data_IF_209322488720
#
_entry.id   IF_209322488720
#
_cell.length_a   1.000
_cell.length_b   1.000
_cell.length_c   1.000
_cell.angle_alpha   90.00
_cell.angle_beta   90.00
_cell.angle_gamma   90.00
#
_symmetry.space_group_name_H-M   'P 1'
#
loop_
_entity.id
_entity.type
_entity.pdbx_description
1 polymer ?
#
# COMPACT_ATOMS: atom_id res chain seq x y z
N UNK A 1 -36.47 34.00 3.74
CA UNK A 1 -36.24 34.42 2.40
C UNK A 1 -35.16 33.14 2.02
N UNK A 2 -35.74 32.46 0.99
CA UNK A 2 -35.17 32.15 0.42
C UNK A 2 -34.58 32.62 -1.61
N UNK A 3 -33.76 32.48 -1.54
CA UNK A 3 -32.72 33.26 -2.81
C UNK A 3 -33.64 32.18 -3.77
N UNK A 4 -33.80 33.28 -5.20
CA UNK A 4 -34.61 32.42 -6.43
C UNK A 4 -33.39 31.90 -6.92
N UNK A 5 -33.82 31.09 -8.19
CA UNK A 5 -33.33 30.36 -9.19
C UNK A 5 -32.01 31.40 -10.13
N UNK A 6 -32.66 32.56 -10.06
CA UNK A 6 -32.08 33.75 -10.67
C UNK A 6 -30.58 34.80 -9.87
N UNK A 7 -30.99 34.31 -8.05
CA UNK A 7 -29.86 35.03 -7.72
C UNK A 7 -28.65 33.78 -7.71
N UNK A 8 -29.07 32.75 -7.91
CA UNK A 8 -27.65 32.32 -7.61
C UNK A 8 -27.04 31.84 -8.95
N UNK A 9 -27.54 32.13 -10.45
CA UNK A 9 -26.86 32.20 -11.34
C UNK A 9 -26.31 33.68 -11.46
N UNK A 10 -26.26 34.60 -10.95
CA UNK A 10 -25.89 35.94 -10.81
C UNK A 10 -24.53 35.91 -9.75
N UNK A 11 -24.27 35.01 -8.81
CA UNK A 11 -23.01 34.66 -8.30
C UNK A 11 -22.15 33.85 -8.84
N UNK A 12 -22.80 32.80 -9.34
CA UNK A 12 -22.10 32.07 -10.52
C UNK A 12 -21.21 32.81 -11.70
N UNK A 13 -22.10 33.38 -11.98
CA UNK A 13 -21.38 34.59 -13.02
C UNK A 13 -20.24 35.49 -13.01
N UNK A 14 -20.56 35.97 -11.58
CA UNK A 14 -19.59 37.06 -11.18
C UNK A 14 -17.94 36.10 -10.51
N UNK A 15 -18.79 34.73 -10.01
CA UNK A 15 -17.13 34.29 -9.13
C UNK A 15 -16.19 34.03 -10.46
N UNK A 16 -16.93 33.11 -11.56
CA UNK A 16 -16.61 32.64 -12.47
C UNK A 16 -15.35 34.12 -13.63
N UNK A 17 -16.23 35.48 -13.68
CA UNK A 17 -15.77 36.40 -14.41
C UNK A 17 -14.01 36.80 -13.29
N UNK A 18 -14.38 36.78 -11.93
CA UNK A 18 -13.21 37.38 -11.20
C UNK A 18 -12.15 36.23 -11.01
N UNK A 19 -12.82 35.00 -11.22
CA UNK A 19 -11.37 33.99 -11.35
C UNK A 19 -10.71 34.32 -13.19
N UNK A 20 -11.32 34.16 -13.84
CA UNK A 20 -10.89 34.62 -15.07
C UNK A 20 -10.00 36.23 -15.30
N UNK A 21 -10.20 37.04 -14.86
CA UNK A 21 -10.10 38.43 -14.66
C UNK A 21 -8.48 38.27 -13.64
N UNK A 22 -8.98 36.83 -12.71
CA UNK A 22 -7.64 37.06 -11.17
C UNK A 22 -6.42 36.14 -12.44
N UNK A 23 -7.25 35.38 -13.26
CA UNK A 23 -6.16 34.71 -14.23
C UNK A 23 -5.16 35.57 -15.08
N UNK A 24 -6.07 36.32 -16.00
CA UNK A 24 -5.26 37.81 -16.98
C UNK A 24 -4.37 38.66 -16.14
N UNK A 25 -4.86 38.97 -14.78
CA UNK A 25 -4.22 39.96 -14.29
C UNK A 25 -2.86 39.17 -13.25
N UNK A 26 -2.91 38.20 -13.02
CA UNK A 26 -1.62 37.44 -12.56
C UNK A 26 -0.73 37.05 -13.22
N UNK A 27 -1.06 37.52 -14.72
CA UNK A 27 0.28 37.55 -15.85
C UNK A 27 0.91 38.57 -15.56
N UNK A 28 0.52 39.64 -15.27
CA UNK A 28 0.92 41.09 -15.91
C UNK A 28 1.71 41.45 -14.09
N UNK A 29 1.50 41.23 -13.00
CA UNK A 29 1.86 41.87 -11.81
C UNK A 29 2.55 41.01 -11.13
N UNK A 30 3.34 40.30 -11.49
CA UNK A 30 4.58 39.73 -10.74
C UNK A 30 5.90 41.02 -10.46
N UNK A 31 5.22 41.86 -9.49
CA UNK A 31 6.19 42.41 -9.20
C UNK A 31 7.06 41.67 -7.83
N UNK A 32 8.11 41.88 -7.89
CA UNK A 32 9.31 41.61 -6.28
C UNK A 32 8.55 42.11 -5.50
N UNK A 33 8.11 40.87 -4.61
CA UNK A 33 7.93 41.54 -3.01
C UNK A 33 6.54 41.23 -2.78
N UNK A 34 6.02 40.48 -3.46
CA UNK A 34 4.12 39.68 -3.84
C UNK A 34 4.50 38.93 -2.73
N UNK A 35 4.21 38.83 -1.13
CA UNK A 35 4.00 37.19 -0.88
C UNK A 35 2.89 36.16 -1.00
N UNK A 36 2.16 36.51 -2.41
CA UNK A 36 1.25 36.20 -2.28
C UNK A 36 1.81 35.53 -4.09
N UNK A 37 2.51 35.98 -4.49
CA UNK A 37 2.87 35.57 -5.81
C UNK A 37 2.98 33.98 -5.68
N UNK A 38 2.16 32.76 -6.48
CA UNK A 38 2.52 32.33 -6.74
C UNK A 38 3.82 32.10 -7.59
N UNK A 39 4.32 30.91 -7.22
CA UNK A 39 5.80 30.75 -7.71
C UNK A 39 5.62 29.93 -9.03
N UNK A 40 5.86 30.30 -10.39
CA UNK A 40 5.70 29.59 -11.29
C UNK A 40 6.95 29.29 -11.77
N UNK A 41 7.00 27.57 -11.71
CA UNK A 41 8.09 26.82 -12.19
C UNK A 41 7.30 25.53 -12.53
N UNK A 42 8.60 25.23 -12.93
CA UNK A 42 8.13 23.20 -12.99
C UNK A 42 8.28 23.02 -11.50
N UNK A 43 7.17 22.61 -11.58
CA UNK A 43 6.88 21.73 -9.78
C UNK A 43 7.27 20.61 -10.03
N UNK A 44 8.50 19.76 -8.81
CA UNK A 44 9.11 18.42 -8.50
C UNK A 44 7.85 17.68 -8.57
N UNK A 45 6.87 17.10 -9.66
CA UNK A 45 6.29 16.05 -9.01
C UNK A 45 6.73 14.81 -9.06
N UNK A 46 6.39 13.65 -8.20
CA UNK A 46 6.79 12.32 -8.10
C UNK A 46 6.18 11.24 -9.07
N UNK A 47 6.35 10.92 -9.49
CA UNK A 47 6.45 9.77 -10.52
C UNK A 47 4.55 9.01 -10.07
N UNK A 48 3.77 9.03 -10.68
CA UNK A 48 2.39 8.33 -10.35
C UNK A 48 1.80 7.91 -11.45
N UNK A 49 1.59 6.25 -11.39
CA UNK A 49 1.00 5.67 -11.86
C UNK A 49 -0.23 5.92 -12.29
N UNK A 50 -0.50 5.24 -13.34
CA UNK A 50 -2.54 5.38 -13.66
C UNK A 50 -3.18 4.53 -12.59
N UNK A 51 -4.09 4.93 -12.32
CA UNK A 51 -5.26 4.25 -11.30
C UNK A 51 -6.19 3.90 -12.84
N UNK A 52 -6.82 3.22 -11.63
CA UNK A 52 -8.08 2.61 -12.10
C UNK A 52 -9.19 1.30 -11.32
N UNK A 53 -10.19 1.15 -11.94
CA UNK A 53 -11.06 0.12 -10.95
C UNK A 53 -11.21 -1.40 -12.17
N UNK A 54 -11.07 -2.11 -10.78
CA UNK A 54 -11.65 -3.63 -11.33
C UNK A 54 -12.85 -4.12 -10.81
N UNK A 55 -13.75 -4.76 -11.52
CA UNK A 55 -15.34 -5.53 -10.82
C UNK A 55 -14.95 -6.30 -9.93
N UNK A 56 -14.84 -6.54 -8.51
CA UNK A 56 -13.95 -7.46 -7.62
C UNK A 56 -15.41 -8.12 -7.01
N UNK A 57 -15.17 -9.14 -6.25
CA UNK A 57 -16.28 -10.06 -5.89
C UNK A 57 -17.01 -9.33 -5.18
N UNK A 58 -16.58 -8.58 -4.36
CA UNK A 58 -17.07 -7.72 -3.23
C UNK A 58 -17.67 -6.08 -3.57
N UNK A 59 -17.47 -5.52 -4.85
CA UNK A 59 -17.22 -4.29 -5.36
C UNK A 59 -15.80 -3.59 -6.11
N UNK A 60 -16.09 -2.27 -6.46
CA UNK A 60 -14.67 -1.79 -7.35
C UNK A 60 -13.16 -1.88 -6.00
N UNK A 61 -12.78 -2.53 -6.95
CA UNK A 61 -11.52 -2.58 -6.82
C UNK A 61 -9.94 -1.64 -6.59
N UNK A 62 -9.73 -0.60 -6.31
CA UNK A 62 -8.51 0.52 -7.07
C UNK A 62 -7.48 -0.50 -7.11
N UNK A 63 -6.66 0.04 -7.98
CA UNK A 63 -5.35 -0.36 -8.64
C UNK A 63 -4.59 0.91 -9.36
N UNK A 64 -3.69 0.72 -9.16
CA UNK A 64 -2.13 2.02 -9.59
C UNK A 64 -1.41 1.10 -10.58
N UNK A 65 -1.32 1.22 -12.05
CA UNK A 65 -0.12 0.73 -12.91
C UNK A 65 0.55 1.52 -13.34
N UNK A 66 1.93 1.27 -13.65
CA UNK A 66 2.99 1.69 -14.59
C UNK A 66 2.77 1.74 -16.02
N UNK A 67 2.11 0.61 -16.42
CA UNK A 67 1.59 0.62 -17.58
C UNK A 67 2.37 -0.67 -18.26
N UNK A 68 3.90 -0.67 -18.46
CA UNK A 68 4.60 -1.48 -19.29
C UNK A 68 5.41 -2.08 -18.26
N UNK A 69 5.85 -3.55 -19.36
CA UNK A 69 7.26 -4.23 -19.37
C UNK A 69 6.31 -5.67 -18.18
N UNK A 70 7.56 -6.39 -17.78
CA UNK A 70 6.60 -7.64 -16.77
C UNK A 70 5.41 -7.32 -15.72
N UNK A 71 4.34 -8.11 -15.84
CA UNK A 71 3.30 -7.62 -14.97
C UNK A 71 4.24 -8.34 -13.52
N UNK A 72 3.80 -7.25 -12.36
CA UNK A 72 4.23 -7.57 -11.09
C UNK A 72 2.80 -7.13 -10.23
N UNK A 73 1.91 -7.84 -9.61
CA UNK A 73 0.93 -7.62 -8.91
C UNK A 73 1.94 -7.31 -7.41
N UNK A 74 1.55 -5.84 -6.80
CA UNK A 74 2.40 -5.42 -5.62
C UNK A 74 0.58 -5.59 -4.22
N UNK A 75 1.03 -5.79 -3.55
CA UNK A 75 0.11 -6.22 -2.50
C UNK A 75 0.44 -4.98 -0.93
N UNK A 76 0.42 -4.34 -0.50
CA UNK A 76 0.38 -3.38 0.66
C UNK A 76 -0.39 -4.39 1.80
N UNK A 77 0.74 -3.59 2.65
CA UNK A 77 0.67 -4.19 4.32
C UNK A 77 -1.02 -3.42 4.53
N UNK A 78 -1.57 -4.54 5.40
CA UNK A 78 -2.50 -3.50 5.92
C UNK A 78 -2.56 -2.65 7.35
N UNK A 79 -2.82 -0.97 7.61
CA UNK A 79 -3.89 -0.64 6.76
C UNK A 79 -3.45 0.18 5.48
N UNK A 80 -2.45 -0.05 4.91
CA UNK A 80 -1.61 1.31 3.85
C UNK A 80 -2.56 0.51 2.76
N UNK A 81 -2.39 1.41 1.81
CA UNK A 81 -2.87 1.02 -0.04
C UNK A 81 -1.77 1.01 -0.76
N UNK A 82 -2.16 0.93 -1.78
CA UNK A 82 -0.74 1.01 -3.11
C UNK A 82 -0.01 1.69 -3.35
N UNK A 83 -0.49 3.42 -2.47
CA UNK A 83 0.68 4.33 -1.96
C UNK A 83 1.57 4.08 -1.31
N UNK A 84 2.00 3.11 -0.87
CA UNK A 84 3.12 2.28 0.21
C UNK A 84 3.99 2.14 -1.23
N UNK A 85 4.14 1.88 -2.43
CA UNK A 85 5.11 1.59 -3.21
C UNK A 85 5.51 3.00 -3.84
N UNK A 86 4.99 3.60 -3.30
CA UNK A 86 4.75 5.26 -4.66
C UNK A 86 6.41 5.12 -4.85
N UNK A 87 7.54 5.29 -3.61
CA UNK A 87 9.03 5.30 -4.22
C UNK A 87 9.33 3.97 -4.92
N UNK A 88 8.95 2.88 -5.30
CA UNK A 88 9.14 1.72 -6.43
C UNK A 88 8.93 1.62 -7.40
N UNK A 89 7.94 2.29 -7.91
CA UNK A 89 7.29 2.34 -8.88
C UNK A 89 7.92 2.38 -10.14
N UNK A 90 8.67 3.80 -10.03
CA UNK A 90 9.78 4.25 -11.04
C UNK A 90 10.98 3.46 -11.31
N UNK A 91 11.88 3.45 -10.28
CA UNK A 91 12.36 2.43 -9.90
C UNK A 91 12.32 1.02 -10.61
N UNK A 92 11.32 0.27 -10.48
CA UNK A 92 10.52 -0.85 -11.06
C UNK A 92 10.27 -0.84 -12.05
N UNK A 93 9.86 0.33 -13.15
CA UNK A 93 9.39 0.70 -14.22
C UNK A 93 10.83 1.07 -14.82
N UNK A 94 11.82 1.34 -14.73
CA UNK A 94 12.99 1.35 -15.70
C UNK A 94 13.91 0.18 -15.21
N UNK A 95 13.49 -0.92 -14.60
CA UNK A 95 14.14 -1.69 -14.64
C UNK A 95 13.22 -3.17 -15.54
N UNK A 96 12.10 -2.22 -16.57
CA UNK A 96 11.00 -2.96 -17.39
C UNK A 96 10.13 -3.68 -16.76
N UNK A 97 10.00 -3.53 -15.16
CA UNK A 97 8.95 -4.17 -14.64
C UNK A 97 7.33 -3.41 -14.70
N UNK A 98 6.26 -4.09 -15.10
CA UNK A 98 4.92 -2.86 -15.30
C UNK A 98 4.39 -3.50 -13.75
N UNK A 99 4.36 -2.54 -12.97
CA UNK A 99 4.06 -2.65 -11.17
C UNK A 99 2.49 -2.35 -11.31
N UNK A 100 1.67 -3.54 -10.64
CA UNK A 100 0.32 -2.90 -10.49
C UNK A 100 0.40 -3.04 -9.03
N UNK A 101 0.25 -1.60 -8.00
CA UNK A 101 -0.52 -1.78 -6.88
C UNK A 101 -2.14 -2.08 -6.94
N UNK A 102 -2.26 -2.82 -6.18
CA UNK A 102 -3.04 -3.28 -5.96
C UNK A 102 -3.41 -2.76 -4.21
N UNK A 103 -5.31 -2.16 -3.66
CA UNK A 103 -6.02 -1.98 -2.68
C UNK A 103 -6.57 -2.94 -2.17
N UNK A 104 -6.30 -3.53 -1.03
CA UNK A 104 -6.79 -4.56 -0.34
C UNK A 104 -8.69 -4.10 -0.16
N UNK A 105 -9.52 -5.06 -0.57
CA UNK A 105 -10.89 -4.46 -0.08
C UNK A 105 -11.14 -3.94 0.96
N UNK A 106 -11.79 -2.91 0.87
CA UNK A 106 -12.00 -2.20 2.24
C UNK A 106 -10.96 -0.86 2.66
N UNK A 107 -10.05 -1.44 1.88
CA UNK A 107 -8.46 0.03 2.36
C UNK A 107 -8.29 1.13 1.04
N UNK A 108 -8.13 1.83 0.85
CA UNK A 108 -7.43 3.36 0.17
C UNK A 108 -9.18 3.45 -0.65
N UNK A 109 -8.82 3.15 -1.63
CA UNK A 109 -10.19 3.64 -2.69
C UNK A 109 -10.64 2.01 -3.27
N UNK A 110 -10.75 1.18 -2.55
CA UNK A 110 -11.38 0.21 -2.72
C UNK A 110 -12.88 -0.29 -1.84
N UNK A 111 -13.97 -0.71 -2.14
CA UNK A 111 -14.88 -1.29 -1.83
C UNK A 111 -14.90 -1.94 -0.67
N UNK A 112 -15.26 -2.10 0.84
CA UNK A 112 -15.09 -2.88 1.70
C UNK A 112 -15.93 -4.04 1.18
N UNK A 113 -15.50 -5.17 1.49
CA UNK A 113 -16.29 -6.50 1.96
C UNK A 113 -17.86 -6.18 3.26
N UNK A 114 -18.89 -6.80 3.09
CA UNK A 114 -19.94 -6.55 3.60
C UNK A 114 -19.55 -7.57 4.98
N UNK A 115 -18.42 -7.91 5.19
CA UNK A 115 -18.50 -8.88 6.62
C UNK A 115 -16.74 -8.27 6.69
N UNK A 116 -16.51 -9.03 7.97
CA UNK A 116 -15.10 -8.88 8.56
C UNK A 116 -14.45 -9.99 7.63
N UNK A 117 -13.50 -9.12 7.04
CA UNK A 117 -12.53 -9.97 5.49
C UNK A 117 -11.83 -10.88 6.41
N UNK A 118 -11.68 -11.77 5.56
CA UNK A 118 -10.27 -12.47 5.72
C UNK A 118 -9.07 -12.38 5.04
N UNK A 119 -7.83 -13.07 4.69
CA UNK A 119 -6.81 -12.45 4.10
C UNK A 119 -7.03 -13.53 2.67
N UNK A 120 -8.07 -14.69 2.81
CA UNK A 120 -8.35 -14.98 1.46
C UNK A 120 -9.55 -14.22 0.66
N UNK A 121 -10.48 -13.79 1.31
CA UNK A 121 -11.24 -12.28 0.68
C UNK A 121 -10.34 -11.31 0.02
N UNK A 122 -9.32 -11.54 0.50
CA UNK A 122 -7.90 -9.99 -0.03
C UNK A 122 -7.65 -10.78 -1.23
N UNK A 123 -7.00 -12.17 -1.25
CA UNK A 123 -6.29 -12.30 -2.39
C UNK A 123 -7.38 -12.28 -3.48
N UNK A 124 -8.79 -12.55 -3.81
CA UNK A 124 -10.01 -12.73 -4.64
C UNK A 124 -9.73 -11.19 -5.36
N UNK A 125 -9.07 -10.17 -4.72
CA UNK A 125 -8.74 -9.07 -5.48
C UNK A 125 -7.90 -9.09 -6.54
N UNK A 126 -6.70 -9.74 -6.26
CA UNK A 126 -5.66 -9.93 -7.51
C UNK A 126 -6.11 -10.49 -8.78
N UNK A 127 -7.19 -11.94 -9.12
CA UNK A 127 -8.04 -12.06 -10.00
C UNK A 127 -8.36 -10.86 -10.97
N UNK A 128 -9.36 -10.44 -10.08
CA UNK A 128 -9.69 -9.19 -10.68
C UNK A 128 -9.92 -8.23 -11.61
N UNK A 129 -8.31 -8.03 -10.84
CA UNK A 129 -7.80 -7.16 -11.88
C UNK A 129 -6.95 -7.02 -12.82
N UNK A 130 -6.45 -8.59 -13.15
CA UNK A 130 -5.76 -9.09 -14.04
C UNK A 130 -6.68 -9.65 -15.02
N UNK A 131 -7.62 -9.96 -14.70
CA UNK A 131 -9.01 -9.81 -15.87
C UNK A 131 -9.49 -8.41 -16.71
N UNK A 132 -9.06 -7.82 -15.62
CA UNK A 132 -9.94 -6.00 -16.08
C UNK A 132 -8.43 -5.61 -17.25
N UNK A 133 -7.41 -6.41 -16.54
CA UNK A 133 -6.05 -6.06 -18.03
C UNK A 133 -5.82 -6.62 -18.79
N UNK A 134 -6.30 -7.66 -19.03
CA UNK A 134 -6.29 -9.05 -19.57
C UNK A 134 -4.60 -9.83 -19.66
N UNK A 135 -4.42 -9.15 -18.40
CA UNK A 135 -3.30 -10.23 -17.89
C UNK A 135 -3.51 -11.71 -17.48
N UNK A 136 -3.08 -12.54 -18.55
CA UNK A 136 -3.53 -14.42 -18.05
C UNK A 136 -2.76 -14.55 -16.68
N UNK A 137 -1.26 -14.59 -16.50
CA UNK A 137 -0.82 -14.97 -15.50
C UNK A 137 0.85 -13.15 -14.88
N UNK A 138 0.45 -13.52 -13.81
CA UNK A 138 1.46 -12.12 -12.95
C UNK A 138 2.44 -13.08 -12.36
N UNK A 139 3.61 -12.30 -11.96
CA UNK A 139 4.66 -12.21 -10.91
C UNK A 139 3.39 -11.41 -9.52
N UNK A 140 3.34 -12.05 -8.61
CA UNK A 140 2.78 -11.38 -6.86
C UNK A 140 3.77 -10.85 -6.28
N UNK A 141 4.08 -9.94 -5.47
CA UNK A 141 4.66 -9.47 -4.57
C UNK A 141 3.97 -9.16 -3.56
N UNK A 142 4.10 -9.37 -2.26
CA UNK A 142 3.31 -8.72 -1.03
C UNK A 142 4.05 -8.36 0.24
N UNK A 143 3.83 -6.82 0.80
CA UNK A 143 5.07 -6.64 2.07
C UNK A 143 4.09 -7.04 2.69
N UNK A 144 4.33 -7.63 4.14
CA UNK A 144 4.03 -8.26 5.32
C UNK A 144 2.73 -8.33 5.23
N UNK A 145 1.47 -7.86 5.78
CA UNK A 145 0.12 -8.69 5.43
C UNK A 145 -0.13 -8.79 4.24
N UNK A 146 0.52 -7.31 3.09
CA UNK A 146 0.67 -8.16 2.13
C UNK A 146 0.95 -9.52 0.92
N UNK A 147 2.20 -9.03 2.94
CA UNK A 147 2.82 -10.70 1.87
C UNK A 147 2.15 -12.50 2.49
N UNK A 148 1.16 -12.22 2.77
CA UNK A 148 0.07 -12.89 3.23
C UNK A 148 -1.23 -13.00 2.52
N UNK A 149 -1.59 -12.03 2.05
CA UNK A 149 -2.39 -11.69 0.64
C UNK A 149 -1.45 -12.61 -0.59
N UNK A 150 -0.56 -11.99 -0.70
CA UNK A 150 0.41 -12.56 -2.22
C UNK A 150 0.73 -14.46 -1.76
N UNK A 151 0.97 -14.71 -0.47
CA UNK A 151 0.51 -16.37 -0.55
C UNK A 151 -0.59 -16.57 -0.41
N UNK A 152 -1.40 -16.32 0.14
CA UNK A 152 -2.64 -16.82 -0.42
C UNK A 152 -2.99 -16.73 -1.46
N UNK A 153 -3.33 -15.39 -2.27
CA UNK A 153 -3.08 -15.45 -4.03
C UNK A 153 -2.47 -16.92 -4.43
N UNK A 154 -1.19 -17.19 -4.01
CA UNK A 154 -0.22 -18.37 -4.94
C UNK A 154 -1.04 -19.65 -4.50
N UNK A 155 -1.81 -19.78 -2.82
CA UNK A 155 -2.00 -20.88 -3.00
C UNK A 155 -3.63 -21.33 -3.82
N UNK A 156 -4.67 -20.03 -4.05
CA UNK A 156 -5.75 -20.38 -4.27
C UNK A 156 -6.09 -20.12 -5.87
N UNK A 157 -4.89 -19.41 -6.41
CA UNK A 157 -4.90 -19.47 -7.69
C UNK A 157 -3.55 -19.43 -8.32
N UNK A 158 -2.95 -20.50 -8.38
CA UNK A 158 -1.67 -21.00 -8.85
C UNK A 158 -1.39 -21.12 -10.36
N UNK A 159 -2.67 -20.98 -10.75
CA UNK A 159 -2.40 -20.85 -12.55
C UNK A 159 -2.36 -19.33 -12.86
N UNK A 160 -2.25 -18.57 -12.02
CA UNK A 160 -2.52 -17.05 -12.01
C UNK A 160 -1.45 -16.59 -11.51
N UNK A 161 0.22 -17.14 -10.85
CA UNK A 161 1.33 -16.67 -10.72
C UNK A 161 2.50 -16.95 -11.01
N UNK A 162 3.43 -16.82 -11.90
CA UNK A 162 4.58 -16.68 -12.18
C UNK A 162 5.00 -17.36 -11.12
N UNK A 163 5.62 -15.91 -10.44
CA UNK A 163 6.83 -15.58 -9.50
C UNK A 163 6.21 -15.67 -7.53
N UNK A 164 6.52 -15.74 -6.95
CA UNK A 164 5.62 -15.17 -5.49
C UNK A 164 6.75 -14.62 -4.84
N UNK A 165 6.67 -13.48 -4.46
CA UNK A 165 7.84 -12.42 -3.37
C UNK A 165 7.12 -11.93 -2.25
N UNK A 166 7.63 -12.89 -0.62
CA UNK A 166 7.15 -12.53 0.36
C UNK A 166 7.97 -11.79 1.43
N UNK A 167 7.62 -10.53 1.20
CA UNK A 167 8.13 -9.27 1.88
C UNK A 167 8.36 -9.27 3.04
N UNK A 168 8.92 -10.22 4.08
CA UNK A 168 8.37 -9.88 5.69
C UNK A 168 7.60 -11.53 5.96
N UNK A 169 7.93 -12.17 5.93
CA UNK A 169 6.64 -13.55 5.88
C UNK A 169 6.53 -13.38 7.64
N UNK A 170 5.60 -13.75 7.66
CA UNK A 170 5.33 -13.82 9.47
C UNK A 170 4.80 -14.97 10.04
N UNK A 171 5.07 -16.77 9.82
CA UNK A 171 4.85 -17.62 10.44
C UNK A 171 4.86 -17.27 12.09
N UNK A 172 4.10 -17.93 12.71
CA UNK A 172 3.63 -17.93 14.04
C UNK A 172 3.13 -18.87 14.39
N UNK A 173 3.20 -19.48 16.08
CA UNK A 173 2.83 -20.22 16.87
C UNK A 173 1.12 -19.67 17.07
N UNK A 174 0.10 -20.79 17.68
CA UNK A 174 -1.66 -20.57 17.45
C UNK A 174 -1.42 -19.73 18.52
N UNK A 175 -0.59 -19.55 19.49
CA UNK A 175 -0.26 -19.03 20.70
C UNK A 175 -0.21 -17.25 20.99
N UNK A 176 0.82 -17.31 19.91
CA UNK A 176 1.56 -16.02 19.06
C UNK A 176 0.56 -15.28 18.71
N UNK A 177 -0.25 -15.73 17.75
CA UNK A 177 -1.27 -15.13 17.01
C UNK A 177 -2.40 -15.21 17.62
N UNK A 178 -3.05 -16.08 18.74
CA UNK A 178 -4.07 -15.53 19.66
C UNK A 178 -3.32 -14.16 20.61
N UNK A 179 -2.53 -14.35 21.04
CA UNK A 179 -2.07 -12.85 22.21
C UNK A 179 -1.96 -11.84 21.21
N UNK A 180 -1.47 -11.89 19.36
CA UNK A 180 -1.70 -10.77 18.91
C UNK A 180 -3.40 -10.37 18.46
N UNK A 181 -3.86 -11.74 18.37
CA UNK A 181 -5.73 -11.24 18.12
C UNK A 181 -6.29 -10.72 19.56
N UNK A 182 -5.92 -10.90 21.00
CA UNK A 182 -6.23 -10.06 22.04
C UNK A 182 -5.46 -8.51 22.07
N UNK A 183 -4.47 -8.30 21.64
CA UNK A 183 -3.72 -7.13 21.30
C UNK A 183 -4.81 -6.01 20.91
N UNK A 184 -5.08 -6.62 19.35
CA UNK A 184 -6.15 -6.24 17.90
C UNK A 184 -7.49 -5.43 18.86
N UNK A 185 -7.76 -6.77 19.76
CA UNK A 185 -9.06 -6.69 20.23
C UNK A 185 -9.25 -5.56 21.68
N UNK A 186 -8.42 -5.45 22.30
CA UNK A 186 -7.71 -4.51 23.03
C UNK A 186 -7.92 -2.72 22.70
N UNK A 187 -7.02 -2.93 21.91
CA UNK A 187 -6.35 -1.63 21.78
C UNK A 187 -6.97 -1.52 20.07
N UNK A 188 -7.64 -2.35 19.15
CA UNK A 188 -7.65 -1.50 17.83
C UNK A 188 -9.40 -1.42 17.48
N UNK A 189 -9.91 -2.92 17.78
CA UNK A 189 -11.53 -3.10 17.98
C UNK A 189 -12.27 -1.83 18.29
N UNK A 190 -11.40 -1.79 19.95
CA UNK A 190 -12.23 -0.61 20.38
C UNK A 190 -11.70 0.76 20.36
N UNK A 191 -11.05 1.44 19.40
CA UNK A 191 -10.73 2.58 18.78
C UNK A 191 -11.60 3.76 18.60
N UNK A 192 -11.72 4.50 19.07
CA UNK A 192 -12.87 5.59 19.17
C UNK A 192 -12.23 7.19 18.66
N UNK A 193 -12.52 7.62 17.60
CA UNK A 193 -12.22 8.27 16.85
C UNK A 193 -12.40 9.82 18.37
N UNK A 194 -11.22 10.87 18.23
CA UNK A 194 -11.40 11.75 19.71
C UNK A 194 -12.23 12.81 18.56
N UNK A 195 -13.04 14.11 18.85
CA UNK A 195 -13.66 15.58 18.57
C UNK A 195 -11.93 15.87 18.28
N UNK A 196 -10.93 16.31 19.43
CA UNK A 196 -9.74 16.66 19.06
C UNK A 196 -9.00 16.41 18.17
N UNK A 197 -8.98 15.70 17.53
CA UNK A 197 -7.94 14.92 16.75
C UNK A 197 -6.57 14.26 17.30
N UNK A 198 -6.98 14.41 18.47
CA UNK A 198 -5.60 13.33 19.23
C UNK A 198 -5.43 12.00 18.78
N UNK A 199 -6.20 11.55 18.21
CA UNK A 199 -5.89 10.14 17.72
C UNK A 199 -5.04 10.01 16.66
N UNK A 200 -5.42 11.14 15.70
CA UNK A 200 -4.32 11.16 14.73
C UNK A 200 -2.79 11.47 15.26
N UNK A 201 -2.60 12.52 16.10
CA UNK A 201 -1.28 12.71 16.55
C UNK A 201 -0.61 11.24 17.47
N UNK A 202 -1.68 10.45 18.25
CA UNK A 202 -1.25 8.94 18.52
C UNK A 202 -0.62 8.29 17.57
N UNK A 203 -1.60 8.07 16.20
CA UNK A 203 -1.30 6.94 15.13
C UNK A 203 0.07 7.77 14.60
N UNK A 204 0.64 8.93 14.39
CA UNK A 204 1.82 9.53 14.03
C UNK A 204 2.97 9.20 15.08
N UNK A 205 2.24 9.72 16.39
CA UNK A 205 3.75 8.91 17.67
C UNK A 205 3.92 7.95 17.07
N UNK A 206 2.79 7.03 17.16
CA UNK A 206 3.19 4.97 17.28
C UNK A 206 4.13 4.60 16.17
N UNK A 207 3.92 5.62 14.74
CA UNK A 207 4.67 5.15 13.57
C UNK A 207 5.99 5.90 13.39
N UNK A 208 6.04 6.92 14.14
CA UNK A 208 7.52 7.77 14.48
C UNK A 208 8.23 6.60 15.29
N UNK A 209 7.65 6.60 15.80
CA UNK A 209 8.63 5.69 17.35
C UNK A 209 9.32 3.89 16.59
N UNK A 210 8.04 3.37 15.89
CA UNK A 210 8.47 2.47 14.88
C UNK A 210 9.94 2.68 14.36
N UNK A 211 9.88 3.83 13.32
CA UNK A 211 11.49 4.46 12.82
C UNK A 211 12.65 4.20 13.76
N UNK A 212 11.86 5.28 15.02
CA UNK A 212 13.60 5.01 16.01
C UNK A 212 13.96 3.87 16.64
N UNK A 213 12.69 3.38 17.05
CA UNK A 213 13.21 1.76 17.09
C UNK A 213 14.14 0.95 16.44
N UNK A 214 13.50 0.76 15.47
CA UNK A 214 14.08 0.49 13.66
C UNK A 214 15.55 0.91 13.74
N UNK A 215 15.92 2.22 13.94
CA UNK A 215 17.39 2.47 13.99
C UNK A 215 17.49 3.35 13.00
N UNK A 216 15.88 3.28 12.26
CA UNK A 216 15.81 4.59 11.14
C UNK A 216 15.55 5.96 11.55
N UNK A 217 16.39 6.74 10.58
CA UNK A 217 15.50 8.36 10.77
C UNK A 217 14.19 8.61 10.56
N UNK A 218 13.16 9.25 11.05
CA UNK A 218 11.69 9.49 10.86
C UNK A 218 11.89 10.53 9.70
N UNK A 219 10.95 10.00 8.54
CA UNK A 219 10.64 11.33 7.53
C UNK A 219 8.98 11.84 8.17
N UNK A 220 9.23 12.96 8.81
CA UNK A 220 7.42 13.68 8.82
C UNK A 220 6.65 13.34 7.87
N UNK A 221 7.32 13.54 6.55
CA UNK A 221 6.27 13.37 5.48
C UNK A 221 5.75 12.43 4.99
N UNK A 222 6.67 11.19 5.10
CA UNK A 222 6.18 9.72 4.93
C UNK A 222 5.39 8.88 5.99
N UNK A 223 5.88 9.76 7.26
CA UNK A 223 4.80 9.28 8.81
C UNK A 223 3.55 10.19 8.21
N UNK A 224 3.30 11.07 7.95
CA UNK A 224 2.36 11.82 7.84
C UNK A 224 1.25 11.15 6.44
N UNK A 225 1.76 10.53 5.78
CA UNK A 225 0.82 9.15 4.32
C UNK A 225 0.57 8.89 5.66
N UNK A 226 1.25 7.93 5.87
CA UNK A 226 0.72 6.32 6.59
C UNK A 226 -0.31 6.68 7.69
N UNK A 227 -0.24 7.80 8.63
CA UNK A 227 -0.94 8.40 9.28
C UNK A 227 -2.31 8.27 8.89
N UNK A 228 -2.43 8.93 7.43
CA UNK A 228 -3.62 9.06 7.25
C UNK A 228 -4.67 8.26 6.09
N UNK A 229 -3.10 7.38 5.53
CA UNK A 229 -3.97 6.25 5.04
C UNK A 229 -4.89 5.05 5.60
N UNK A 230 -3.99 5.12 7.30
CA UNK A 230 -4.47 4.79 8.49
C UNK A 230 -6.21 4.51 8.69
N UNK A 231 -7.14 5.45 8.22
CA UNK A 231 -7.77 6.53 8.49
C UNK A 231 -8.61 6.69 6.95
N UNK A 232 -8.29 6.22 5.85
CA UNK A 232 -9.10 6.74 4.74
C UNK A 232 -9.84 5.55 4.08
N UNK A 233 -9.63 4.43 4.63
CA UNK A 233 -10.44 2.87 4.19
C UNK A 233 -12.15 3.46 4.41
N UNK A 234 -12.69 2.52 3.63
CA UNK A 234 -14.34 2.34 4.23
C UNK A 234 -14.49 1.09 4.82
N UNK A 235 -13.11 0.24 5.49
CA UNK A 235 -13.65 -0.62 6.33
C UNK A 235 -12.50 -0.17 7.29
N UNK A 236 -12.98 -0.29 8.81
CA UNK A 236 -11.98 -0.37 9.99
C UNK A 236 -10.34 -0.42 9.64
N UNK A 237 -9.83 0.07 10.03
CA UNK A 237 -8.50 -0.26 10.02
C UNK A 237 -7.79 -0.96 10.78
N UNK A 238 -8.47 -1.79 11.52
CA UNK A 238 -7.91 -3.19 12.68
C UNK A 238 -8.73 -3.98 11.88
N UNK A 239 -9.26 -4.45 10.78
CA UNK A 239 -9.23 -5.34 10.24
C UNK A 239 -8.13 -6.34 9.35
N UNK A 240 -7.54 -5.10 9.39
CA UNK A 240 -6.01 -5.46 8.92
C UNK A 240 -5.80 -6.28 9.44
N UNK A 241 -4.87 -6.20 10.73
CA UNK A 241 -4.00 -6.80 11.85
C UNK A 241 -5.56 -7.73 11.95
N UNK A 242 -6.36 -7.72 12.15
CA UNK A 242 -7.73 -8.73 12.95
C UNK A 242 -7.73 -10.31 11.27
N UNK A 243 -7.18 -10.03 10.21
CA UNK A 243 -7.49 -11.10 8.82
C UNK A 243 -6.05 -11.36 9.45
N UNK A 244 -4.68 -10.80 9.14
CA UNK A 244 -3.30 -10.93 9.82
C UNK A 244 -2.99 -12.36 10.66
N UNK A 245 -3.85 -12.13 11.56
CA UNK A 245 -3.43 -12.80 12.61
C UNK A 245 -4.75 -14.16 12.75
N UNK A 246 -5.63 -14.09 12.35
CA UNK A 246 -6.58 -14.78 12.03
C UNK A 246 -6.03 -15.79 11.11
N UNK A 247 -5.32 -15.45 10.04
CA UNK A 247 -4.47 -16.35 9.18
C UNK A 247 -3.43 -17.40 9.28
N UNK A 248 -3.60 -18.47 8.62
CA UNK A 248 -1.85 -19.11 9.23
C UNK A 248 -1.01 -19.38 7.91
N UNK A 249 -0.13 -18.58 8.51
CA UNK A 249 0.85 -18.43 7.57
C UNK A 249 1.54 -19.55 7.13
N UNK A 250 1.68 -20.19 8.14
CA UNK A 250 2.55 -21.37 8.36
C UNK A 250 1.92 -21.92 7.45
N UNK A 251 0.69 -22.69 7.34
CA UNK A 251 0.03 -23.21 6.34
C UNK A 251 -0.01 -23.12 4.84
N UNK A 252 -0.03 -21.51 5.06
CA UNK A 252 -0.14 -20.86 3.71
C UNK A 252 1.23 -21.20 2.97
N UNK A 253 2.40 -20.94 3.38
CA UNK A 253 3.47 -21.17 3.39
C UNK A 253 3.87 -22.62 2.48
N UNK A 254 3.26 -23.64 3.32
CA UNK A 254 3.66 -25.34 2.97
C UNK A 254 2.99 -25.02 2.07
N UNK A 255 2.01 -24.54 1.65
CA UNK A 255 1.10 -24.84 0.19
C UNK A 255 1.31 -24.30 -1.06
N UNK A 256 2.49 -23.37 -1.04
CA UNK A 256 3.00 -22.38 -1.94
C UNK A 256 3.73 -23.34 -3.09
N UNK A 257 3.24 -23.65 -4.05
CA UNK A 257 3.59 -24.31 -4.97
C UNK A 257 4.29 -23.93 -6.05
N UNK A 258 4.59 -22.54 -6.60
CA UNK A 258 5.57 -21.40 -7.49
C UNK A 258 6.42 -21.24 -6.90
N UNK A 259 7.56 -20.69 -7.88
CA UNK A 259 9.15 -19.90 -7.36
C UNK A 259 8.33 -19.10 -6.72
N UNK A 260 9.60 -18.86 -5.45
CA UNK A 260 9.14 -17.85 -4.60
C UNK A 260 10.45 -17.62 -4.01
N UNK A 261 10.35 -16.20 -3.76
CA UNK A 261 11.60 -15.62 -2.85
C UNK A 261 11.14 -15.08 -1.59
N UNK A 262 11.58 -15.52 -0.38
CA UNK A 262 11.51 -14.35 1.01
C UNK A 262 12.59 -12.82 0.64
N UNK A 263 11.94 -12.16 0.49
CA UNK A 263 12.84 -10.87 0.88
C UNK A 263 12.82 -10.27 2.18
N UNK A 264 13.94 -9.66 2.81
CA UNK A 264 13.43 -9.52 4.20
C UNK A 264 14.83 -8.85 4.60
N UNK A 265 15.15 -7.36 5.53
CA UNK A 265 15.89 -6.75 5.60
C UNK A 265 16.50 -6.68 7.71
N UNK A 266 17.45 -6.08 8.00
CA UNK A 266 18.08 -6.48 9.08
C UNK A 266 17.39 -5.86 9.78
N UNK A 267 16.95 -4.78 9.59
CA UNK A 267 15.91 -3.87 10.65
C UNK A 267 14.43 -3.94 10.46
N UNK A 268 14.19 -4.90 10.11
CA UNK A 268 12.59 -5.28 9.99
C UNK A 268 12.19 -5.68 11.34
N UNK A 269 10.85 -5.51 11.98
CA UNK A 269 10.81 -6.18 13.26
C UNK A 269 10.14 -7.46 13.24
N UNK A 270 10.17 -7.99 12.32
CA UNK A 270 9.91 -9.35 11.57
C UNK A 270 10.83 -9.94 11.26
N UNK A 271 12.08 -9.66 11.20
CA UNK A 271 13.23 -10.39 10.89
C UNK A 271 13.28 -11.66 11.31
N UNK A 272 13.37 -11.89 12.41
CA UNK A 272 13.46 -13.48 12.95
C UNK A 272 12.51 -14.33 12.16
N UNK A 273 10.92 -13.66 12.35
CA UNK A 273 10.05 -14.54 11.05
C UNK A 273 10.42 -14.91 9.84
N UNK A 274 10.93 -13.76 9.20
CA UNK A 274 11.39 -14.51 7.89
C UNK A 274 12.53 -15.36 7.82
N UNK A 275 13.62 -15.23 9.34
CA UNK A 275 14.29 -16.49 9.05
C UNK A 275 13.77 -17.64 8.99
N UNK A 276 12.67 -17.54 10.23
CA UNK A 276 12.09 -19.08 10.16
C UNK A 276 10.97 -19.92 9.01
N UNK A 277 10.53 -18.34 8.38
CA UNK A 277 10.01 -19.25 6.94
C UNK A 277 11.32 -19.44 5.88
N UNK A 278 12.19 -19.21 6.24
CA UNK A 278 13.71 -19.61 5.14
C UNK A 278 13.95 -21.08 5.83
N UNK A 279 13.53 -21.14 7.10
CA UNK A 279 14.31 -22.50 7.31
C UNK A 279 13.04 -23.77 6.97
N UNK A 280 11.67 -23.42 7.37
CA UNK A 280 10.42 -24.12 6.57
C UNK A 280 10.60 -24.15 5.37
N UNK A 281 10.98 -23.54 4.47
CA UNK A 281 10.67 -23.48 3.15
C UNK A 281 12.34 -23.34 2.42
N UNK A 282 13.53 -24.37 2.73
CA UNK A 282 15.00 -23.78 2.18
C UNK A 282 15.06 -24.43 1.00
N UNK A 283 13.38 -24.50 -0.06
CA UNK A 283 13.25 -24.62 -1.46
C UNK A 283 13.16 -23.14 -2.03
N UNK A 284 12.91 -21.98 -1.08
CA UNK A 284 12.81 -20.64 -1.57
C UNK A 284 13.94 -20.15 -1.58
N UNK A 285 14.22 -19.30 -2.43
CA UNK A 285 15.27 -18.21 -2.37
C UNK A 285 15.29 -17.13 -1.49
N UNK A 286 16.29 -16.85 -0.43
CA UNK A 286 16.91 -16.21 0.55
C UNK A 286 16.99 -15.13 0.49
N UNK A 287 16.34 -13.68 0.09
CA UNK A 287 17.49 -12.32 0.04
C UNK A 287 17.41 -11.55 1.52
N UNK A 288 18.10 -11.31 1.56
CA UNK A 288 17.90 -10.59 3.26
C UNK A 288 18.73 -8.63 2.23
N UNK A 289 18.03 -7.50 2.97
CA UNK A 289 18.75 -6.68 2.84
C UNK A 289 19.56 -5.98 3.76
N UNK A 290 20.47 -5.75 4.29
CA UNK A 290 21.67 -5.05 4.96
C UNK A 290 20.49 -3.39 5.87
N UNK A 291 20.16 -3.09 6.81
CA UNK A 291 19.40 -2.17 7.47
C UNK A 291 17.71 -2.08 6.77
N UNK A 292 17.43 -0.41 6.54
CA UNK A 292 16.24 -0.24 6.39
C UNK A 292 15.17 -0.76 8.29
N UNK A 293 13.99 -0.68 7.99
CA UNK A 293 12.86 -0.83 8.49
C UNK A 293 11.70 -1.79 7.86
N UNK A 294 10.61 -1.83 8.92
CA UNK A 294 9.78 -1.75 7.87
C UNK A 294 9.15 -1.63 6.58
N UNK A 295 9.56 0.30 6.64
CA UNK A 295 9.36 0.71 4.98
C UNK A 295 10.49 0.73 4.49
N UNK A 296 11.18 -0.58 4.18
CA UNK A 296 11.69 -0.62 3.63
C UNK A 296 12.28 -0.01 2.05
N UNK A 297 10.54 -0.53 1.52
CA UNK A 297 10.58 0.42 0.33
C UNK A 297 10.15 1.91 -0.26
N UNK A 298 10.52 2.77 0.98
CA UNK A 298 10.50 3.91 1.08
C UNK A 298 12.03 4.12 1.58
N UNK A 299 12.54 3.52 2.12
CA UNK A 299 13.72 4.06 2.56
C UNK A 299 14.96 3.59 1.79
N UNK A 300 15.02 1.94 1.13
CA UNK A 300 15.71 1.91 0.36
C UNK A 300 15.39 1.42 -0.67
N UNK A 301 14.80 2.27 -1.34
CA UNK A 301 13.74 1.80 -3.30
C UNK A 301 14.72 1.04 -4.19
N UNK A 302 15.81 1.47 -4.01
CA UNK A 302 16.85 1.20 -5.51
C UNK A 302 17.11 -0.18 -5.09
N UNK A 303 17.67 -0.44 -4.02
CA UNK A 303 18.06 -2.08 -3.90
C UNK A 303 17.00 -3.26 -3.54
N UNK A 304 15.62 -2.33 -3.13
CA UNK A 304 14.79 -3.00 -2.76
C UNK A 304 14.43 -3.21 -4.38
N UNK A 305 14.56 -2.85 -5.45
CA UNK A 305 13.94 -2.89 -6.12
C UNK A 305 14.70 -3.69 -7.41
N UNK A 306 16.45 -3.58 -7.35
CA UNK A 306 17.10 -4.45 -7.61
C UNK A 306 16.90 -5.83 -7.42
N UNK A 307 16.68 -5.67 -5.71
CA UNK A 307 16.85 -7.67 -5.27
C UNK A 307 15.19 -7.78 -5.95
N UNK A 308 13.89 -7.56 -6.16
CA UNK A 308 13.09 -7.60 -7.21
C UNK A 308 13.38 -8.16 -8.33
N UNK A 309 13.86 -7.22 -9.20
CA UNK A 309 14.16 -7.43 -10.60
C UNK A 309 15.03 -9.01 -10.44
N UNK A 310 15.67 -8.89 -9.81
CA UNK A 310 17.04 -9.78 -9.63
C UNK A 310 16.50 -11.26 -9.67
N UNK A 311 15.43 -11.38 -8.99
CA UNK A 311 14.99 -13.08 -8.44
C UNK A 311 14.06 -12.71 -10.00
N UNK A 312 13.03 -11.98 -10.30
CA UNK A 312 12.22 -11.92 -11.43
C UNK A 312 12.80 -12.65 -12.90
N UNK A 313 13.90 -11.90 -13.05
CA UNK A 313 14.83 -12.20 -14.95
C UNK A 313 15.32 -13.48 -14.60
N UNK A 314 15.54 -14.21 -13.37
CA UNK A 314 16.23 -15.63 -13.47
C UNK A 314 15.10 -16.51 -14.65
N UNK A 315 15.92 -17.20 -14.87
CA UNK A 315 15.17 -18.04 -15.72
C UNK A 315 14.16 -19.45 -14.89
#
# INVERSE_FOLDING_TARGET
MTATRRDTLKYTGAAIAVMSAARAGAAETRAEGNPWAVRSGPMDVPYVPRRGYADGPYGQVHFRDTGEGRPLILCPQAPQTSRQFENVYEPLARRGIRAIGVDSPGFGESDPTPFVPTVSDWAEAVPAVLDLLGIEKADVLGHHTGGMVATETAVLFPERVNKLIINGPLPMGEEERSNFLKFVEAGEINFVHQADGSHMQDAFAGRYRMYVDGGGTPDPKLITRYTVERFQGYAPFWTGHHAAFIYDHNAGLMNVMVPTMILTNTGDQIYENAKLAAEMRPDFEYVELEGGGIDIVDQMPEEWADAVAGFLTKA
#
